data_IF_697887799530
#
_entry.id   IF_697887799530
#
_cell.length_a   1.000
_cell.length_b   1.000
_cell.length_c   1.000
_cell.angle_alpha   90.00
_cell.angle_beta   90.00
_cell.angle_gamma   90.00
#
_symmetry.space_group_name_H-M   'P 1'
#
loop_
_entity.id
_entity.type
_entity.pdbx_description
1 polymer ?
#
# COMPACT_ATOMS: atom_id res chain seq x y z
N UNK A 1 -9.95 22.09 28.21
CA UNK A 1 -8.97 21.12 28.77
C UNK A 1 -7.99 19.73 27.77
N UNK A 2 -6.99 20.40 26.88
CA UNK A 2 -6.33 19.50 26.01
C UNK A 2 -5.59 18.30 26.74
N UNK A 3 -6.02 17.09 26.47
CA UNK A 3 -5.53 15.73 26.84
C UNK A 3 -3.73 16.01 25.94
N UNK A 4 -3.12 16.27 26.87
CA UNK A 4 -1.64 15.89 26.13
C UNK A 4 -1.45 14.31 26.40
N UNK A 5 -1.71 13.80 25.66
CA UNK A 5 -1.03 11.87 25.73
C UNK A 5 0.56 12.19 26.05
N UNK A 6 0.61 11.77 27.44
CA UNK A 6 1.77 11.58 27.63
C UNK A 6 2.99 10.44 26.05
N UNK A 7 3.28 10.96 25.75
CA UNK A 7 4.42 10.47 24.17
C UNK A 7 5.19 9.68 25.62
N UNK A 8 5.40 8.12 24.93
CA UNK A 8 6.80 7.71 25.94
C UNK A 8 7.80 8.17 24.84
N UNK A 9 8.67 9.00 25.80
CA UNK A 9 10.38 9.89 25.22
C UNK A 9 10.35 8.98 24.52
N UNK A 10 11.07 8.06 23.79
CA UNK A 10 11.68 7.34 23.27
C UNK A 10 10.80 6.15 21.80
N UNK A 11 9.91 7.20 21.14
CA UNK A 11 8.87 6.20 20.09
C UNK A 11 8.92 7.49 18.93
N UNK A 12 8.88 7.73 17.94
CA UNK A 12 7.99 8.22 16.98
C UNK A 12 7.16 7.37 16.24
N UNK A 13 5.52 7.92 16.42
CA UNK A 13 4.54 8.23 15.64
C UNK A 13 4.57 8.43 14.22
N UNK A 14 3.91 7.56 13.55
CA UNK A 14 3.94 8.00 12.00
C UNK A 14 2.69 7.37 11.34
N UNK A 15 2.07 8.51 10.49
CA UNK A 15 0.81 8.21 10.18
C UNK A 15 1.26 7.17 8.96
N UNK A 16 0.45 5.65 8.43
CA UNK A 16 0.60 4.99 7.48
C UNK A 16 -0.71 4.78 7.23
N UNK A 17 -0.65 4.91 5.68
CA UNK A 17 -2.04 5.20 5.01
C UNK A 17 -1.58 4.06 3.94
N UNK A 18 -2.81 3.05 3.80
CA UNK A 18 -2.30 2.26 2.64
C UNK A 18 -3.94 2.33 1.78
N UNK A 19 -3.68 2.83 0.07
CA UNK A 19 -4.25 3.02 -1.09
C UNK A 19 -4.23 2.04 -1.80
N UNK A 20 -5.56 1.38 -2.14
CA UNK A 20 -5.48 0.77 -3.59
C UNK A 20 -6.01 1.52 -4.69
N UNK A 21 -5.04 1.12 -5.55
CA UNK A 21 -5.00 2.04 -6.52
C UNK A 21 -6.54 1.95 -7.29
N UNK A 22 -6.96 2.72 -7.78
CA UNK A 22 -7.98 3.49 -8.70
C UNK A 22 -8.75 2.20 -9.55
N UNK A 23 -9.77 2.30 -10.16
CA UNK A 23 -10.64 1.11 -11.27
C UNK A 23 -9.66 1.33 -12.62
N UNK A 24 -9.85 -0.06 -12.94
CA UNK A 24 -9.29 0.12 -14.54
C UNK A 24 -10.39 -0.78 -15.03
N UNK A 25 -10.49 -1.19 -16.23
CA UNK A 25 -11.64 -2.32 -17.02
C UNK A 25 -11.51 -3.41 -16.52
N UNK A 26 -10.35 -3.77 -16.30
CA UNK A 26 -10.78 -5.59 -15.82
C UNK A 26 -11.52 -5.33 -14.48
N UNK A 27 -10.96 -4.33 -13.79
CA UNK A 27 -11.76 -3.94 -12.11
C UNK A 27 -13.47 -3.39 -12.49
N UNK A 28 -13.40 -3.14 -13.40
CA UNK A 28 -15.38 -2.74 -13.80
C UNK A 28 -16.08 -3.89 -14.28
N UNK A 29 -15.31 -5.06 -15.31
CA UNK A 29 -15.62 -6.31 -15.48
C UNK A 29 -15.65 -7.23 -14.40
N UNK A 30 -14.76 -7.53 -13.06
CA UNK A 30 -14.41 -8.28 -12.20
C UNK A 30 -14.06 -9.22 -12.44
N UNK A 31 -12.57 -9.19 -13.51
CA UNK A 31 -11.90 -9.93 -13.54
C UNK A 31 -10.40 -10.06 -12.79
N UNK A 32 -10.18 -11.06 -12.64
CA UNK A 32 -9.28 -11.26 -11.49
C UNK A 32 -7.84 -10.73 -12.61
N UNK A 33 -7.03 -9.63 -12.14
CA UNK A 33 -5.95 -8.63 -12.57
C UNK A 33 -5.10 -9.05 -11.49
N UNK A 34 -3.61 -9.68 -11.49
CA UNK A 34 -2.57 -9.77 -10.81
C UNK A 34 -1.83 -9.14 -11.84
N UNK A 35 -0.87 -9.72 -12.53
CA UNK A 35 0.20 -9.83 -13.61
C UNK A 35 -0.06 -8.28 -14.29
N UNK A 36 -1.02 -8.38 -15.01
CA UNK A 36 -0.71 -7.71 -16.45
C UNK A 36 -0.73 -6.28 -16.13
N UNK A 37 -0.02 -5.49 -16.61
CA UNK A 37 0.08 -3.97 -16.44
C UNK A 37 -0.49 -2.98 -16.61
N UNK A 38 -2.18 -2.97 -16.42
CA UNK A 38 -3.02 -2.61 -16.93
C UNK A 38 -3.05 -0.86 -15.98
N UNK A 39 -3.64 -0.09 -17.10
CA UNK A 39 -3.72 1.41 -16.65
C UNK A 39 -4.91 1.91 -16.38
N UNK A 40 -5.04 2.86 -15.48
CA UNK A 40 -6.67 3.33 -14.87
C UNK A 40 -7.51 3.49 -16.25
N UNK A 41 -8.92 3.22 -15.58
CA UNK A 41 -9.88 3.57 -16.54
C UNK A 41 -10.28 5.07 -16.58
N UNK A 42 -10.49 5.79 -18.00
CA UNK A 42 -11.28 7.16 -17.45
C UNK A 42 -12.12 7.57 -16.56
N UNK A 43 -13.24 6.23 -16.28
CA UNK A 43 -14.26 6.49 -15.00
C UNK A 43 -12.71 6.89 -14.03
N UNK A 44 -12.03 5.57 -13.35
CA UNK A 44 -11.45 5.32 -12.16
C UNK A 44 -10.44 7.12 -12.40
N UNK A 45 -9.94 7.01 -12.98
CA UNK A 45 -9.21 8.56 -12.94
C UNK A 45 -10.46 10.03 -12.38
N UNK A 46 -11.47 9.49 -13.04
CA UNK A 46 -12.83 10.91 -12.86
C UNK A 46 -13.00 10.69 -11.06
N UNK A 47 -13.23 9.67 -10.54
CA UNK A 47 -13.71 9.06 -9.38
C UNK A 47 -12.43 9.77 -8.54
N UNK A 48 -11.27 9.16 -8.86
CA UNK A 48 -9.94 9.62 -8.18
C UNK A 48 -9.51 11.43 -7.87
N UNK A 49 -10.36 12.18 -9.00
CA UNK A 49 -9.93 13.51 -9.49
C UNK A 49 -11.29 13.85 -8.15
N UNK A 50 -12.26 13.11 -8.26
CA UNK A 50 -13.45 14.04 -7.10
C UNK A 50 -12.82 13.38 -6.02
N UNK A 51 -12.47 12.41 -5.64
CA UNK A 51 -11.90 12.51 -4.18
C UNK A 51 -11.18 12.71 -3.49
N UNK A 52 -10.00 13.98 -4.82
CA UNK A 52 -9.19 14.56 -4.17
C UNK A 52 -9.20 15.55 -3.80
N UNK A 53 -10.48 16.23 -4.60
CA UNK A 53 -10.99 17.98 -4.54
C UNK A 53 -11.77 17.58 -3.18
N UNK A 54 -12.25 16.41 -3.10
CA UNK A 54 -13.37 16.62 -1.54
C UNK A 54 -12.37 16.41 -0.34
N UNK A 55 -10.99 16.11 -0.42
CA UNK A 55 -9.83 16.84 0.54
C UNK A 55 -10.00 14.95 1.48
N UNK A 56 -10.59 13.81 0.52
CA UNK A 56 -10.48 12.70 1.37
C UNK A 56 -9.32 11.97 1.49
N UNK A 57 -7.84 12.15 0.59
CA UNK A 57 -6.76 11.52 1.33
C UNK A 57 -5.84 12.97 2.19
N UNK A 58 -5.08 11.94 3.17
CA UNK A 58 -4.04 12.38 4.29
C UNK A 58 -3.12 13.30 3.45
N UNK A 59 -2.20 14.10 3.43
CA UNK A 59 -1.22 14.73 3.11
C UNK A 59 0.07 13.17 3.28
N UNK A 60 1.17 13.98 2.57
CA UNK A 60 2.12 12.06 2.71
C UNK A 60 3.63 12.97 2.61
N UNK A 61 4.13 12.68 4.01
CA UNK A 61 6.20 13.24 3.80
C UNK A 61 6.81 12.64 2.52
N UNK A 62 6.30 11.05 2.68
CA UNK A 62 6.93 9.79 1.95
C UNK A 62 5.79 9.05 1.47
N UNK A 63 6.01 9.02 0.06
CA UNK A 63 5.20 8.62 -0.40
C UNK A 63 5.85 6.92 -1.56
N UNK A 64 5.39 5.83 -0.76
CA UNK A 64 5.61 4.42 -1.67
C UNK A 64 4.67 3.75 -3.09
N UNK A 65 5.11 3.19 -3.80
CA UNK A 65 3.75 2.51 -4.69
C UNK A 65 4.49 1.11 -4.80
N UNK A 66 3.56 0.62 -5.50
CA UNK A 66 3.60 -0.78 -6.16
C UNK A 66 4.57 -0.14 -7.42
N UNK A 67 4.66 -1.46 -8.60
CA UNK A 67 5.56 -0.91 -9.60
C UNK A 67 4.50 -0.78 -11.29
N UNK A 68 3.35 -1.29 -10.48
CA UNK A 68 2.47 -1.59 -11.56
C UNK A 68 1.52 0.16 -11.76
N UNK A 69 1.10 -0.19 -13.44
CA UNK A 69 0.94 1.48 -13.39
C UNK A 69 -0.27 2.37 -13.02
N UNK A 70 -1.35 0.99 -12.99
CA UNK A 70 -2.82 1.44 -12.48
C UNK A 70 -2.00 2.03 -10.92
N UNK A 71 -1.33 1.64 -9.72
CA UNK A 71 -0.20 2.31 -8.68
C UNK A 71 0.31 3.81 -9.35
N UNK A 72 0.81 3.71 -9.78
CA UNK A 72 1.48 4.60 -9.97
C UNK A 72 1.08 6.08 -10.86
N UNK A 73 -0.14 5.73 -11.47
CA UNK A 73 -1.08 6.89 -12.01
C UNK A 73 -2.03 6.97 -11.06
N UNK A 74 -2.20 6.46 -10.20
CA UNK A 74 -3.24 6.55 -8.80
C UNK A 74 -2.33 7.24 -8.09
N UNK A 75 -0.87 7.36 -7.93
CA UNK A 75 -0.03 8.15 -7.39
C UNK A 75 0.21 9.27 -7.45
N UNK A 76 0.09 9.71 -8.96
CA UNK A 76 0.33 10.85 -10.11
C UNK A 76 -1.33 11.94 -9.54
N UNK A 77 -2.03 10.81 -9.19
CA UNK A 77 -3.37 11.25 -9.17
C UNK A 77 -3.33 12.05 -7.82
N UNK A 78 -2.87 11.21 -6.61
CA UNK A 78 -3.45 11.80 -5.37
C UNK A 78 -2.10 12.50 -4.46
N UNK A 79 -0.98 12.54 -5.07
CA UNK A 79 -0.09 13.12 -4.57
C UNK A 79 1.02 13.60 -6.05
N UNK A 80 0.23 14.84 -6.80
CA UNK A 80 0.77 15.44 -7.25
C UNK A 80 2.45 16.14 -7.16
N UNK A 81 3.36 16.00 -8.43
CA UNK A 81 4.24 16.60 -7.47
C UNK A 81 5.26 15.15 -6.67
N UNK A 82 5.01 14.54 -6.08
CA UNK A 82 6.13 13.87 -5.73
C UNK A 82 6.37 12.26 -6.14
N UNK A 83 7.57 12.19 -6.40
CA UNK A 83 8.05 10.72 -6.97
C UNK A 83 7.78 9.50 -6.04
N UNK A 84 6.83 8.73 -5.98
CA UNK A 84 7.00 7.96 -5.50
C UNK A 84 8.30 6.66 -5.27
N UNK A 85 8.45 6.08 -3.99
CA UNK A 85 9.23 5.12 -3.93
C UNK A 85 8.76 3.78 -4.15
N UNK A 86 9.42 2.76 -5.50
CA UNK A 86 9.28 1.61 -5.63
C UNK A 86 9.48 0.82 -5.11
N UNK A 87 8.44 -0.25 -4.53
CA UNK A 87 8.48 -1.18 -3.43
C UNK A 87 7.97 -2.81 -4.43
N UNK A 88 9.22 -3.54 -5.40
CA UNK A 88 8.81 -3.78 -6.52
C UNK A 88 8.18 -5.60 -5.81
N UNK A 89 8.02 -5.80 -4.68
CA UNK A 89 7.35 -6.98 -3.63
C UNK A 89 6.03 -6.49 -3.82
N UNK A 90 5.24 -5.48 -3.68
CA UNK A 90 3.86 -5.05 -3.63
C UNK A 90 3.18 -5.34 -5.35
N UNK A 91 3.74 -6.13 -6.10
CA UNK A 91 2.79 -6.37 -7.42
C UNK A 91 1.44 -7.21 -6.79
N UNK A 92 0.54 -7.50 -7.71
CA UNK A 92 -0.93 -7.84 -7.08
C UNK A 92 -0.60 -9.63 -7.18
N UNK A 93 -1.41 -10.35 -6.88
CA UNK A 93 -1.72 -11.72 -6.69
C UNK A 93 -1.18 -12.06 -7.80
N UNK A 94 -0.41 -12.89 -8.59
CA UNK A 94 -0.44 -14.12 -9.28
C UNK A 94 -1.65 -14.98 -9.48
N UNK A 95 -2.74 -14.16 -10.65
CA UNK A 95 -3.93 -15.21 -10.36
C UNK A 95 -3.55 -16.29 -11.52
N UNK A 96 -2.35 -16.90 -11.79
CA UNK A 96 -2.44 -17.80 -12.87
C UNK A 96 -2.87 -18.15 -14.02
N UNK A 97 -3.43 -19.32 -14.29
CA UNK A 97 -4.38 -19.66 -14.91
C UNK A 97 -5.64 -18.68 -14.81
N UNK A 98 -6.43 -17.77 -13.96
CA UNK A 98 -6.97 -17.25 -13.67
C UNK A 98 -7.07 -15.74 -13.96
N UNK A 99 -6.10 -15.75 -14.31
CA UNK A 99 -5.58 -14.09 -14.85
C UNK A 99 -6.45 -13.75 -16.36
N UNK A 100 -7.16 -12.57 -15.98
CA UNK A 100 -7.92 -11.70 -17.06
C UNK A 100 -9.46 -12.20 -16.87
N UNK A 101 -9.92 -13.48 -16.75
CA UNK A 101 -11.24 -13.80 -16.48
C UNK A 101 -12.02 -13.48 -15.49
N UNK A 102 -13.56 -13.47 -15.47
CA UNK A 102 -14.68 -13.05 -14.43
C UNK A 102 -14.92 -14.25 -13.80
N UNK A 103 -15.54 -14.44 -12.76
CA UNK A 103 -16.15 -15.50 -12.33
C UNK A 103 -17.09 -16.12 -13.37
N UNK A 104 -17.37 -15.54 -13.97
CA UNK A 104 -18.70 -16.14 -14.77
C UNK A 104 -17.91 -17.33 -15.71
N UNK A 105 -17.24 -16.44 -16.51
CA UNK A 105 -16.03 -17.61 -17.54
C UNK A 105 -15.64 -18.42 -16.59
N UNK A 106 -15.00 -18.21 -15.68
CA UNK A 106 -14.61 -19.54 -14.63
C UNK A 106 -15.75 -20.82 -13.84
N UNK A 107 -17.03 -20.26 -14.39
CA UNK A 107 -17.91 -20.85 -13.75
C UNK A 107 -17.93 -22.65 -13.96
N UNK A 108 -17.57 -22.99 -15.44
CA UNK A 108 -17.84 -23.95 -15.51
C UNK A 108 -16.24 -24.69 -15.63
N UNK A 109 -15.02 -24.09 -14.93
CA UNK A 109 -13.83 -24.79 -14.32
C UNK A 109 -13.34 -25.59 -13.52
N UNK A 110 -13.68 -26.73 -13.26
CA UNK A 110 -13.29 -27.53 -12.41
C UNK A 110 -12.00 -26.87 -11.59
N UNK A 111 -11.01 -26.59 -12.10
CA UNK A 111 -10.16 -25.80 -10.83
C UNK A 111 -10.53 -24.51 -10.29
N UNK A 112 -11.43 -23.90 -10.73
CA UNK A 112 -11.82 -22.49 -10.51
C UNK A 112 -12.66 -23.46 -8.95
N UNK A 113 -13.83 -23.97 -9.56
CA UNK A 113 -14.73 -25.22 -8.15
C UNK A 113 -13.73 -25.17 -7.41
N UNK A 114 -12.53 -26.44 -7.15
CA UNK A 114 -11.72 -26.38 -6.23
C UNK A 114 -10.95 -25.35 -5.64
N UNK A 115 -11.04 -24.27 -6.00
CA UNK A 115 -10.07 -23.14 -5.21
C UNK A 115 -11.31 -22.76 -4.45
N UNK A 116 -12.52 -22.15 -4.87
CA UNK A 116 -13.96 -21.79 -4.35
C UNK A 116 -13.49 -22.75 -3.32
N UNK A 117 -13.90 -24.15 -3.17
CA UNK A 117 -14.24 -25.11 -2.10
C UNK A 117 -13.02 -24.91 -1.03
N UNK A 118 -11.94 -24.61 -1.68
CA UNK A 118 -11.08 -24.54 -0.52
C UNK A 118 -10.93 -23.11 0.43
N UNK A 119 -11.61 -22.19 0.41
CA UNK A 119 -12.00 -21.20 1.00
C UNK A 119 -10.85 -20.35 0.47
N UNK A 120 -10.46 -20.69 -0.95
CA UNK A 120 -8.73 -19.60 -1.40
C UNK A 120 -7.45 -19.99 -0.64
N UNK A 121 -7.84 -21.20 0.31
CA UNK A 121 -6.51 -22.16 0.80
C UNK A 121 -5.35 -22.45 -0.01
N UNK A 122 -5.83 -23.31 -1.58
CA UNK A 122 -5.10 -23.89 -2.36
C UNK A 122 -4.49 -22.29 -3.36
N UNK A 123 -3.02 -22.54 -3.61
CA UNK A 123 -2.66 -21.34 -4.97
C UNK A 123 -3.43 -21.67 -5.86
N UNK A 124 -3.51 -20.54 -6.44
CA UNK A 124 -3.64 -20.08 -7.93
C UNK A 124 -2.80 -21.45 -9.15
N UNK A 125 -4.34 -22.19 -9.80
CA UNK A 125 -3.14 -22.90 -10.89
C UNK A 125 -2.18 -22.08 -11.94
N UNK A 126 -1.36 -22.37 -11.60
CA UNK A 126 -0.32 -21.99 -12.32
C UNK A 126 0.12 -20.60 -11.61
N UNK A 127 -0.12 -20.11 -10.43
CA UNK A 127 -0.09 -18.73 -9.93
C UNK A 127 0.24 -18.72 -8.54
N UNK A 128 0.01 -17.82 -7.42
CA UNK A 128 0.69 -17.31 -6.36
C UNK A 128 -0.27 -18.57 -5.53
N UNK A 129 0.35 -19.30 -4.33
CA UNK A 129 -0.31 -18.99 -2.88
C UNK A 129 -0.48 -18.16 -2.24
N UNK A 130 -1.84 -18.02 -1.58
CA UNK A 130 -1.84 -16.98 -0.12
C UNK A 130 -0.34 -16.34 0.35
N UNK A 131 0.28 -17.50 0.91
CA UNK A 131 0.90 -17.60 1.90
C UNK A 131 2.11 -17.04 1.63
N UNK A 132 2.65 -17.19 0.17
CA UNK A 132 4.08 -17.24 -0.78
C UNK A 132 3.27 -15.28 -1.04
N UNK A 133 2.08 -15.00 -1.18
CA UNK A 133 1.92 -13.39 -1.13
C UNK A 133 1.85 -12.10 -0.14
N UNK A 134 1.92 -13.12 0.70
CA UNK A 134 1.62 -12.41 1.90
C UNK A 134 3.12 -12.43 2.28
N UNK A 135 3.70 -13.22 2.09
CA UNK A 135 5.36 -13.40 3.20
C UNK A 135 5.83 -12.03 2.08
N UNK A 136 5.93 -12.35 0.55
CA UNK A 136 6.20 -10.83 -0.56
C UNK A 136 5.77 -10.07 0.06
N UNK A 137 4.98 -9.55 0.60
CA UNK A 137 4.08 -8.61 0.62
C UNK A 137 4.77 -7.94 1.98
N UNK A 138 4.87 -8.38 2.95
CA UNK A 138 5.50 -8.45 4.34
C UNK A 138 7.41 -7.98 3.98
N UNK A 139 7.86 -8.93 3.33
CA UNK A 139 9.37 -8.13 2.61
C UNK A 139 9.55 -6.99 2.25
N UNK A 140 8.06 -6.68 1.25
CA UNK A 140 7.99 -5.15 0.70
C UNK A 140 8.32 -4.36 1.75
N UNK A 141 7.00 -4.80 3.20
CA UNK A 141 6.86 -3.67 4.09
C UNK A 141 8.30 -3.43 4.79
N UNK A 142 9.06 -4.67 4.90
CA UNK A 142 10.14 -4.63 5.42
C UNK A 142 11.38 -3.63 4.98
N UNK A 143 11.28 -3.62 3.85
CA UNK A 143 12.34 -2.53 2.88
C UNK A 143 11.97 -1.35 3.22
N UNK A 144 10.40 -0.92 2.92
CA UNK A 144 9.68 0.60 3.50
C UNK A 144 10.47 0.75 4.30
N UNK A 145 10.14 0.01 5.74
CA UNK A 145 10.71 0.31 6.93
C UNK A 145 12.40 0.56 7.18
N UNK A 146 13.04 -0.17 6.50
CA UNK A 146 14.67 -0.20 6.32
C UNK A 146 14.69 1.54 5.53
N UNK A 147 14.13 1.72 4.77
CA UNK A 147 14.28 3.05 3.98
C UNK A 147 13.88 4.23 4.62
N UNK A 148 12.91 4.08 5.57
CA UNK A 148 12.31 5.06 5.83
C UNK A 148 13.42 4.94 7.57
N UNK A 149 13.25 4.08 8.23
CA UNK A 149 14.69 4.54 9.02
C UNK A 149 15.99 4.79 8.70
N UNK A 150 16.55 4.97 7.32
CA UNK A 150 17.56 4.82 7.19
C UNK A 150 17.77 6.67 7.10
N UNK A 151 16.06 7.04 6.61
CA UNK A 151 15.54 8.90 6.75
C UNK A 151 15.93 9.15 7.76
N UNK A 152 15.40 8.73 8.49
CA UNK A 152 15.11 9.51 10.16
C UNK A 152 16.67 9.40 10.74
N UNK A 153 17.09 8.49 10.56
CA UNK A 153 18.72 8.27 11.41
C UNK A 153 19.67 9.58 10.68
N UNK A 154 19.84 9.78 9.60
CA UNK A 154 20.05 10.71 8.82
C UNK A 154 19.57 12.14 9.02
N UNK A 155 18.34 12.59 9.60
CA UNK A 155 17.70 13.70 9.77
C UNK A 155 18.42 13.65 11.31
N UNK A 156 18.84 13.05 11.62
CA UNK A 156 18.93 13.40 13.61
C UNK A 156 20.27 13.22 13.59
N UNK A 157 21.37 12.55 12.49
CA UNK A 157 22.84 13.47 12.46
C UNK A 157 23.06 14.73 11.95
N UNK A 158 22.30 15.18 11.67
CA UNK A 158 22.07 16.32 10.40
C UNK A 158 21.93 17.53 11.94
N UNK A 159 21.02 16.92 12.41
CA UNK A 159 20.89 17.94 13.49
C UNK A 159 21.85 18.29 14.86
N UNK A 160 22.67 17.11 14.39
CA UNK A 160 23.97 17.12 15.77
C UNK A 160 25.23 17.88 14.99
N UNK A 161 25.04 17.99 13.72
CA UNK A 161 26.29 18.52 13.17
C UNK A 161 27.24 17.73 12.71
N UNK A 162 27.44 16.91 12.82
CA UNK A 162 28.78 15.49 12.38
C UNK A 162 28.52 15.10 11.13
N UNK A 163 29.23 16.45 10.12
CA UNK A 163 29.58 15.76 8.70
C UNK A 163 30.83 15.17 8.83
N UNK A 164 30.99 13.91 8.59
CA UNK A 164 32.41 12.95 8.04
C UNK A 164 31.80 11.76 7.89
N UNK A 165 31.37 11.48 6.83
CA UNK A 165 31.43 10.02 5.86
C UNK A 165 31.17 10.50 4.64
N UNK A 166 32.74 10.35 3.70
CA UNK A 166 32.91 9.61 2.64
C UNK A 166 32.82 8.25 2.20
N UNK A 167 31.23 7.68 1.89
CA UNK A 167 31.10 6.41 1.20
C UNK A 167 30.39 6.77 -0.09
N UNK A 168 31.11 6.03 -0.87
CA UNK A 168 30.53 5.83 -2.38
C UNK A 168 29.23 5.29 -2.36
N UNK A 169 28.19 6.40 -2.98
CA UNK A 169 27.29 6.62 -2.93
C UNK A 169 26.04 5.03 -4.00
N UNK A 170 25.69 4.33 -3.21
CA UNK A 170 24.89 3.02 -4.41
C UNK A 170 23.89 3.87 -5.16
N UNK A 171 23.44 2.98 -6.03
CA UNK A 171 22.23 3.62 -7.06
C UNK A 171 21.18 3.61 -6.27
N UNK A 172 20.99 3.45 -5.44
CA UNK A 172 19.63 3.55 -3.94
C UNK A 172 19.86 5.42 -3.57
N UNK A 173 20.82 5.49 -3.39
CA UNK A 173 21.45 6.99 -2.80
C UNK A 173 21.30 8.02 -3.79
N UNK A 174 21.24 7.44 -5.48
CA UNK A 174 20.75 8.66 -6.52
C UNK A 174 19.79 9.26 -6.69
N UNK A 175 18.60 8.80 -6.21
CA UNK A 175 17.19 8.69 -6.15
C UNK A 175 17.29 10.09 -5.09
N UNK A 176 18.53 9.83 -4.32
CA UNK A 176 17.75 10.62 -3.50
C UNK A 176 17.89 12.05 -2.58
N UNK A 177 17.81 12.87 -4.35
CA UNK A 177 17.81 14.83 -4.27
C UNK A 177 16.18 14.79 -4.37
N UNK A 178 15.67 14.19 -3.24
CA UNK A 178 13.71 14.03 -3.15
C UNK A 178 14.51 15.08 -1.81
N UNK A 179 14.24 16.66 -2.19
CA UNK A 179 14.62 17.14 -1.11
C UNK A 179 13.78 17.07 0.37
N UNK A 180 14.57 15.71 1.19
CA UNK A 180 13.76 16.39 2.61
C UNK A 180 14.06 17.17 3.30
N UNK A 181 13.53 18.29 3.40
CA UNK A 181 13.36 18.99 4.26
C UNK A 181 13.33 18.68 5.34
N UNK A 182 13.77 19.62 6.63
CA UNK A 182 14.31 19.48 8.32
C UNK A 182 13.17 19.51 9.02
N UNK A 183 11.95 18.61 8.33
CA UNK A 183 10.70 18.29 9.12
C UNK A 183 10.58 16.74 9.26
N UNK A 184 10.65 16.10 10.55
CA UNK A 184 10.94 14.76 10.45
C UNK A 184 9.30 14.13 10.06
N UNK A 185 9.37 12.50 9.15
CA UNK A 185 8.65 12.04 8.70
C UNK A 185 7.46 11.77 9.95
N UNK A 186 6.02 12.44 9.62
CA UNK A 186 5.00 12.65 10.38
C UNK A 186 4.19 11.33 9.13
N UNK A 187 4.30 11.35 8.36
CA UNK A 187 2.92 10.74 7.55
C UNK A 187 3.52 10.08 6.04
N UNK A 188 3.47 8.69 6.09
CA UNK A 188 3.78 8.17 4.88
C UNK A 188 2.23 7.54 4.14
N UNK A 189 2.54 7.55 3.17
CA UNK A 189 1.45 6.77 2.10
C UNK A 189 2.05 5.80 1.31
N UNK A 190 1.33 4.57 0.99
CA UNK A 190 1.50 3.52 -0.10
C UNK A 190 0.44 3.41 -1.25
N UNK A 191 0.75 3.67 -2.32
CA UNK A 191 -0.51 3.16 -3.43
C UNK A 191 -0.17 1.51 -4.00
N UNK A 192 -1.07 0.75 -3.27
CA UNK A 192 -1.07 -0.75 -3.54
C UNK A 192 -1.81 -1.34 -4.18
N UNK A 193 -2.16 -2.76 -3.93
CA UNK A 193 -3.47 -3.51 -4.63
C UNK A 193 -4.63 -3.74 -3.26
N UNK A 194 -5.48 -4.61 -3.65
CA UNK A 194 -6.40 -4.92 -2.78
C UNK A 194 -5.87 -5.77 -1.90
N UNK A 195 -5.23 -7.02 -2.78
CA UNK A 195 -4.47 -8.26 -2.05
C UNK A 195 -3.08 -7.94 -0.89
N UNK A 196 -2.85 -6.93 -1.22
CA UNK A 196 -1.67 -6.17 -0.51
C UNK A 196 -2.07 -5.35 0.51
N UNK A 197 -3.10 -5.12 0.71
CA UNK A 197 -3.77 -4.50 2.10
C UNK A 197 -4.02 -5.49 2.52
N UNK A 198 -4.79 -6.54 2.26
CA UNK A 198 -5.86 -7.69 3.09
C UNK A 198 -4.34 -8.20 3.52
N UNK A 199 -3.30 -8.36 2.65
CA UNK A 199 -1.81 -9.27 3.24
C UNK A 199 -1.27 -8.81 4.42
N UNK A 200 -1.17 -7.16 4.39
CA UNK A 200 -0.49 -6.32 5.71
C UNK A 200 -1.09 -6.14 6.82
N UNK A 201 -1.81 -5.68 6.15
CA UNK A 201 -3.19 -5.84 7.81
C UNK A 201 -3.83 -7.12 8.33
N UNK A 202 -4.02 -8.19 7.72
CA UNK A 202 -4.05 -9.49 8.42
C UNK A 202 -2.59 -9.91 9.24
N UNK A 203 -1.36 -9.38 8.91
CA UNK A 203 -0.18 -9.92 9.34
C UNK A 203 -0.49 -8.86 10.54
N UNK A 204 -0.46 -7.55 10.25
CA UNK A 204 -0.29 -6.42 11.67
C UNK A 204 -1.37 -6.66 12.81
N UNK A 205 -2.29 -7.11 12.42
CA UNK A 205 -3.69 -7.21 13.45
C UNK A 205 -3.91 -8.90 14.09
N UNK A 206 -3.61 -10.01 12.99
CA UNK A 206 -3.86 -11.01 13.48
C UNK A 206 -5.05 -11.52 13.11
N UNK A 207 -5.98 -10.39 12.05
CA UNK A 207 -7.37 -10.67 11.88
C UNK A 207 -7.56 -11.75 10.36
N UNK A 208 -8.48 -11.84 10.35
CA UNK A 208 -8.60 -12.67 8.79
C UNK A 208 -8.31 -12.26 7.74
N UNK A 209 -7.58 -12.37 6.64
CA UNK A 209 -7.32 -11.74 5.20
C UNK A 209 -8.07 -11.37 4.42
N UNK A 210 -9.72 -11.76 4.63
CA UNK A 210 -10.70 -11.04 3.88
C UNK A 210 -11.74 -9.70 4.97
N UNK A 211 -10.89 -9.91 5.62
CA UNK A 211 -11.70 -8.70 6.86
C UNK A 211 -11.27 -7.23 5.99
N UNK A 212 -10.18 -7.38 5.72
CA UNK A 212 -9.17 -5.85 4.65
C UNK A 212 -9.59 -5.35 3.32
N UNK A 213 -10.88 -6.07 3.05
CA UNK A 213 -10.70 -5.74 1.55
C UNK A 213 -11.10 -4.21 1.61
N UNK A 214 -10.55 -3.59 0.76
CA UNK A 214 -10.62 -2.14 0.11
C UNK A 214 -11.28 -1.89 -1.39
N UNK A 215 -12.30 -0.99 -1.46
CA UNK A 215 -12.67 -0.66 -2.91
C UNK A 215 -11.61 -0.23 -3.46
N UNK A 216 -11.36 0.35 -5.05
CA UNK A 216 -10.28 1.35 -5.93
C UNK A 216 -10.78 2.21 -5.36
N UNK A 217 -9.82 3.00 -5.36
CA UNK A 217 -8.97 4.44 -4.74
C UNK A 217 -9.75 4.41 -2.75
N UNK A 218 -10.13 3.05 -2.16
CA UNK A 218 -9.96 3.10 -0.78
C UNK A 218 -9.22 2.70 -0.68
N UNK A 219 -8.86 2.71 1.02
CA UNK A 219 -8.04 2.32 1.82
C UNK A 219 -8.12 2.25 3.35
N UNK A 220 -7.09 1.86 4.29
CA UNK A 220 -7.04 2.26 5.65
C UNK A 220 -6.06 2.99 5.90
N UNK A 221 -6.05 3.57 7.00
CA UNK A 221 -5.36 4.19 7.60
C UNK A 221 -4.70 3.63 9.05
N UNK A 222 -3.09 4.07 10.00
CA UNK A 222 -3.10 3.69 11.26
C UNK A 222 -1.84 3.91 11.48
N UNK A 223 -1.46 3.67 12.99
CA UNK A 223 0.20 4.15 13.18
C UNK A 223 0.78 3.28 12.77
N UNK A 224 1.90 3.68 12.49
CA UNK A 224 3.72 3.08 13.00
C UNK A 224 4.01 3.75 13.66
N UNK A 225 4.72 3.03 14.87
CA UNK A 225 5.32 2.96 15.87
C UNK A 225 6.86 2.67 15.53
N UNK A 226 8.07 3.58 15.48
CA UNK A 226 9.51 3.09 15.45
C UNK A 226 9.50 3.43 16.96
N UNK A 227 10.24 2.46 17.96
CA UNK A 227 11.04 2.57 18.96
C UNK A 227 12.33 3.23 18.72
N UNK A 228 12.50 4.21 19.17
CA UNK A 228 14.16 5.33 19.26
C UNK A 228 15.30 4.46 19.97
N UNK A 229 14.87 2.99 20.79
CA UNK A 229 15.98 2.42 21.77
C UNK A 229 16.11 1.35 21.03
N UNK A 230 15.75 0.91 19.61
CA UNK A 230 15.88 -0.08 19.05
C UNK A 230 14.47 -1.50 19.58
N UNK A 231 14.61 -2.10 18.77
CA UNK A 231 12.99 -3.32 18.47
C UNK A 231 12.44 -3.12 17.38
N UNK A 232 11.70 -3.65 17.37
CA UNK A 232 11.28 -4.23 15.58
C UNK A 232 9.87 -2.48 15.46
N UNK A 233 9.75 -2.50 14.72
CA UNK A 233 8.23 -1.09 14.38
C UNK A 233 7.16 -1.64 14.55
N UNK A 234 6.09 -1.27 15.13
CA UNK A 234 4.87 -1.91 15.73
C UNK A 234 3.60 -1.03 14.68
N UNK A 235 2.62 -1.69 13.86
CA UNK A 235 1.65 -1.11 13.10
C UNK A 235 0.19 -1.52 13.68
N UNK A 236 -0.47 -0.17 14.36
CA UNK A 236 -1.62 -0.62 15.10
C UNK A 236 -2.66 0.59 14.51
N UNK A 237 -4.20 0.53 15.14
CA UNK A 237 -5.05 1.52 15.13
C UNK A 237 -5.30 1.80 13.71
N UNK A 238 -5.60 0.58 12.63
CA UNK A 238 -5.57 0.43 11.26
C UNK A 238 -7.41 1.23 11.39
N UNK A 239 -8.09 1.60 10.32
CA UNK A 239 -9.33 2.18 9.82
C UNK A 239 -9.67 2.99 9.37
N UNK A 240 -10.59 2.38 8.31
CA UNK A 240 -11.23 2.56 6.67
C UNK A 240 -10.85 4.32 6.57
N UNK A 241 -10.19 4.75 5.50
CA UNK A 241 -10.80 5.84 5.05
C UNK A 241 -11.65 6.62 5.21
N UNK A 242 -12.06 7.91 6.09
CA UNK A 242 -13.14 8.18 6.07
C UNK A 242 -14.17 8.50 4.85
N UNK A 243 -15.41 8.30 4.65
CA UNK A 243 -16.15 8.42 3.49
C UNK A 243 -16.55 9.40 3.31
N UNK A 244 -16.29 11.11 3.61
CA UNK A 244 -16.81 11.70 3.20
C UNK A 244 -17.03 12.19 1.71
N UNK A 245 -16.38 11.09 0.86
CA UNK A 245 -16.84 11.89 -0.57
C UNK A 245 -16.77 10.57 -1.08
N UNK A 246 -16.84 8.99 -0.52
CA UNK A 246 -16.49 7.80 -1.47
C UNK A 246 -17.63 7.38 -1.55
N UNK A 247 -19.10 7.60 -0.97
CA UNK A 247 -20.22 6.66 -1.23
C UNK A 247 -20.36 6.32 -2.47
N UNK A 248 -20.14 7.07 -4.03
CA UNK A 248 -20.35 6.68 -5.12
C UNK A 248 -20.06 5.09 -5.38
N UNK A 249 -18.84 4.81 -4.98
CA UNK A 249 -18.25 3.48 -5.58
C UNK A 249 -19.31 2.63 -4.94
N UNK A 250 -20.60 2.43 -5.60
CA UNK A 250 -21.35 1.28 -5.25
C UNK A 250 -21.73 0.59 -6.30
N UNK A 251 -21.50 -0.88 -6.09
CA UNK A 251 -22.74 -1.99 -6.34
C UNK A 251 -21.74 -2.46 -7.67
N UNK A 252 -21.13 -3.65 -7.12
CA UNK A 252 -20.62 -4.72 -8.35
C UNK A 252 -19.33 -5.49 -8.11
N UNK A 253 -18.61 -4.71 -7.44
CA UNK A 253 -17.05 -5.20 -7.17
C UNK A 253 -16.99 -6.27 -6.30
N UNK A 254 -17.21 -7.44 -6.26
CA UNK A 254 -17.41 -8.54 -5.80
C UNK A 254 -15.84 -9.50 -6.21
N UNK A 255 -14.91 -9.45 -5.50
CA UNK A 255 -13.62 -10.19 -5.49
C UNK A 255 -14.42 -11.99 -5.96
#
# INVERSE_FOLDING_TARGET
KSHIRNRPENQIEIRLTLIRHGATLSNKEGRYLGKTDEALSPEGIGMLKKAVTGGNYPTADLLFSGPMKRCLETAQILYPGQTPIFVPEWTEMDFGAFEGHNYQELSGDPAYHRWIDSGGTLPFPEGESREEFIRRNVAGYEKMLYYMKMILERSAASEQGDYNTGSEKTELERSDEIGAQDAGIQSVSAVVHGGTIMALLSHFTGGEYFDYQAKCGQGYSGILVFPMGGGAPECKDFHPLSKSGLSEFTKGETY
#
